data_IF_859441026857
#
_entry.id   IF_859441026857
#
_cell.length_a   1.000
_cell.length_b   1.000
_cell.length_c   1.000
_cell.angle_alpha   90.00
_cell.angle_beta   90.00
_cell.angle_gamma   90.00
#
_symmetry.space_group_name_H-M   'P 1'
#
loop_
_entity.id
_entity.type
_entity.pdbx_description
1 polymer ?
#
# COMPACT_ATOMS: atom_id res chain seq x y z
N UNK A 1 -1.04 4.99 -10.86
CA UNK A 1 -0.93 4.17 -9.39
C UNK A 1 -1.66 6.04 -8.90
N UNK A 2 -3.16 4.72 -7.91
CA UNK A 2 -4.46 5.78 -7.38
C UNK A 2 -4.71 5.09 -5.97
N UNK A 3 -5.13 5.63 -5.05
CA UNK A 3 -5.00 5.61 -4.07
C UNK A 3 -6.65 6.09 -3.44
N UNK A 4 -7.33 5.26 -2.42
CA UNK A 4 -8.61 5.57 -2.18
C UNK A 4 -8.55 5.35 -0.32
N UNK A 5 -8.63 6.33 -0.16
CA UNK A 5 -8.63 6.82 1.45
C UNK A 5 -9.48 7.09 2.42
N UNK A 6 -10.85 7.50 1.49
CA UNK A 6 -11.89 7.86 1.79
C UNK A 6 -12.16 9.38 2.94
N UNK A 7 -10.84 9.58 2.90
CA UNK A 7 -10.70 10.96 4.04
C UNK A 7 -10.26 10.51 5.15
N UNK A 8 -10.21 9.30 5.50
CA UNK A 8 -9.57 8.42 6.84
C UNK A 8 -8.63 7.95 6.75
N UNK A 9 -7.53 8.41 5.60
CA UNK A 9 -5.93 7.83 5.99
C UNK A 9 -5.27 8.53 4.36
N UNK A 10 -4.24 8.32 4.50
CA UNK A 10 -3.10 8.89 3.93
C UNK A 10 -3.53 8.86 2.19
N UNK A 11 -3.70 10.12 1.98
CA UNK A 11 -4.13 10.14 0.14
C UNK A 11 -3.16 10.87 -0.77
N UNK A 12 -3.24 10.85 -1.96
CA UNK A 12 -1.74 11.36 -2.83
C UNK A 12 -2.19 11.78 -4.05
N UNK A 13 -1.73 12.53 -4.64
CA UNK A 13 -2.25 12.57 -6.33
C UNK A 13 -2.20 11.23 -7.44
N UNK A 14 -2.74 10.82 -7.94
CA UNK A 14 -2.58 9.69 -9.27
C UNK A 14 -1.22 9.97 -9.78
N UNK A 15 -0.53 9.00 -9.69
CA UNK A 15 0.89 8.62 -9.95
C UNK A 15 0.96 8.08 -11.59
N UNK A 16 1.57 8.67 -12.52
CA UNK A 16 1.20 8.54 -13.75
C UNK A 16 3.42 8.18 -14.52
N UNK A 17 3.21 7.25 -15.48
CA UNK A 17 4.10 6.74 -15.87
C UNK A 17 5.21 6.12 -14.99
N UNK A 18 5.42 4.61 -16.11
CA UNK A 18 5.91 3.19 -15.29
C UNK A 18 7.28 3.92 -14.13
N UNK A 19 8.23 4.80 -14.79
CA UNK A 19 9.47 4.92 -14.12
C UNK A 19 9.25 5.43 -12.59
N UNK A 20 8.16 6.66 -12.82
CA UNK A 20 7.89 7.59 -11.79
C UNK A 20 6.98 6.24 -10.60
N UNK A 21 6.38 5.49 -11.14
CA UNK A 21 5.39 4.30 -9.91
C UNK A 21 6.27 3.47 -9.47
N UNK A 22 7.25 2.82 -10.43
CA UNK A 22 8.44 1.58 -9.81
C UNK A 22 9.40 2.85 -8.80
N UNK A 23 9.66 3.93 -9.05
CA UNK A 23 10.39 4.47 -7.90
C UNK A 23 9.65 4.91 -6.72
N UNK A 24 8.06 4.76 -6.67
CA UNK A 24 7.16 4.90 -5.64
C UNK A 24 6.67 3.79 -5.39
N UNK A 25 7.07 2.66 -6.10
CA UNK A 25 6.94 1.30 -5.24
C UNK A 25 8.39 1.22 -4.10
N UNK A 26 9.65 1.20 -5.11
CA UNK A 26 10.43 1.02 -4.19
C UNK A 26 10.71 1.60 -2.57
N UNK A 27 10.27 3.12 -2.50
CA UNK A 27 10.47 3.92 -1.68
C UNK A 27 9.22 3.54 -0.80
N UNK A 28 7.96 3.07 -0.73
CA UNK A 28 7.16 2.12 -0.17
C UNK A 28 7.42 1.18 0.28
N UNK A 29 7.83 0.15 -0.09
CA UNK A 29 7.65 -1.49 -0.06
C UNK A 29 9.15 -1.74 1.03
N UNK A 30 10.27 -0.86 0.80
CA UNK A 30 11.75 -1.14 1.46
C UNK A 30 11.50 -0.85 2.48
N UNK A 31 10.80 0.23 3.11
CA UNK A 31 11.09 1.23 4.13
C UNK A 31 9.93 0.14 5.21
N UNK A 32 8.51 -0.07 4.39
CA UNK A 32 7.61 -0.96 4.72
C UNK A 32 7.88 -2.21 5.77
N UNK A 33 8.74 -3.25 5.07
CA UNK A 33 9.43 -4.15 5.19
C UNK A 33 10.53 -4.25 6.19
N UNK A 34 10.91 -3.24 6.13
CA UNK A 34 12.28 -3.15 7.57
C UNK A 34 11.74 -2.64 8.93
N UNK A 35 10.39 -2.02 8.61
CA UNK A 35 9.53 -1.87 10.04
C UNK A 35 8.69 -3.22 10.79
N UNK A 36 8.87 -4.24 10.01
CA UNK A 36 8.59 -5.67 9.82
C UNK A 36 7.32 -5.36 9.34
N UNK A 37 6.74 -4.66 8.42
CA UNK A 37 5.58 -5.35 7.53
C UNK A 37 5.96 -5.88 6.81
N UNK A 38 4.20 -7.05 6.52
CA UNK A 38 4.49 -7.82 5.75
C UNK A 38 3.35 -7.79 4.38
N UNK A 39 3.91 -7.87 3.19
CA UNK A 39 2.79 -7.99 1.89
C UNK A 39 2.39 -9.21 1.20
N UNK A 40 1.80 -9.73 1.62
CA UNK A 40 0.85 -10.95 0.94
C UNK A 40 0.21 -10.83 -0.54
N UNK A 41 0.64 -11.63 -1.51
CA UNK A 41 0.08 -11.86 -2.54
C UNK A 41 -1.28 -12.27 -2.21
N UNK A 42 -2.37 -11.61 -2.65
CA UNK A 42 -4.02 -12.01 -2.51
C UNK A 42 -4.77 -11.06 -3.93
N UNK A 43 -5.96 -12.62 -3.78
CA UNK A 43 -6.63 -11.54 -5.12
C UNK A 43 -7.78 -10.65 -4.71
N UNK A 44 -7.68 -9.67 -4.71
CA UNK A 44 -8.50 -8.19 -4.83
C UNK A 44 -9.62 -7.87 -5.53
N UNK A 45 -10.76 -8.19 -5.47
CA UNK A 45 -12.14 -7.68 -6.34
C UNK A 45 -11.81 -8.20 -7.22
N UNK A 46 -11.24 -10.20 -7.48
CA UNK A 46 -11.29 -10.40 -8.75
C UNK A 46 -9.86 -10.69 -9.82
N UNK A 47 -8.78 -9.97 -8.93
CA UNK A 47 -7.55 -8.66 -9.64
C UNK A 47 -6.89 -9.16 -9.28
N UNK A 48 -5.10 -10.01 -9.53
CA UNK A 48 -4.25 -9.79 -8.83
C UNK A 48 -4.11 -8.45 -7.94
N UNK A 49 -3.11 -9.09 -6.79
CA UNK A 49 -2.98 -8.09 -5.58
C UNK A 49 -2.03 -8.75 -5.00
N UNK A 50 -2.40 -7.55 -3.73
CA UNK A 50 -1.88 -8.06 -2.54
C UNK A 50 -2.00 -7.38 -0.88
N UNK A 51 -2.08 -7.60 0.12
CA UNK A 51 -2.93 -7.33 1.41
C UNK A 51 -1.48 -7.02 1.91
N UNK A 52 -0.90 -5.67 2.71
CA UNK A 52 0.08 -5.12 3.37
C UNK A 52 -0.80 -5.12 4.40
N UNK A 53 0.01 -5.57 5.74
CA UNK A 53 -0.21 -5.94 7.34
C UNK A 53 1.00 -5.25 7.91
N UNK A 54 0.55 -5.06 8.76
CA UNK A 54 1.56 -3.96 9.94
C UNK A 54 2.16 -5.11 10.80
N UNK A 55 3.14 -5.32 11.52
CA UNK A 55 3.87 -6.06 12.41
C UNK A 55 3.21 -7.12 13.20
N UNK A 56 1.96 -6.22 13.76
CA UNK A 56 0.70 -7.26 14.55
C UNK A 56 -0.36 -7.64 13.93
N UNK A 57 -0.26 -8.09 12.36
CA UNK A 57 -1.17 -8.88 11.19
C UNK A 57 -2.01 -7.67 11.33
N UNK A 58 -2.07 -6.77 11.31
CA UNK A 58 -3.45 -5.89 10.73
C UNK A 58 -3.57 -5.26 9.58
N UNK A 59 -4.57 -4.99 8.87
CA UNK A 59 -4.21 -4.87 7.30
C UNK A 59 -3.64 -3.17 7.41
N UNK A 60 -2.97 -2.91 6.80
CA UNK A 60 -2.81 -1.10 6.31
C UNK A 60 -3.45 -0.50 5.25
N UNK A 61 -3.32 -2.06 4.05
CA UNK A 61 -3.86 -1.60 2.89
C UNK A 61 -3.71 -2.46 1.88
N UNK A 62 -4.41 -2.55 0.67
CA UNK A 62 -4.98 -3.71 -0.13
C UNK A 62 -4.39 -3.19 -1.63
N UNK A 63 -3.51 -3.90 -2.71
CA UNK A 63 -3.33 -3.27 -4.14
C UNK A 63 -3.83 -4.25 -4.51
N UNK A 64 -4.80 -3.42 -5.64
CA UNK A 64 -4.98 -4.55 -6.81
C UNK A 64 -4.70 -4.37 -8.51
N UNK A 65 -4.20 -5.04 -9.02
CA UNK A 65 -3.13 -5.06 -10.22
C UNK A 65 -3.95 -5.15 -11.53
N UNK A 66 -4.20 -3.69 -12.34
CA UNK A 66 -5.23 -4.17 -13.28
C UNK A 66 -3.91 -4.37 -14.76
N UNK A 67 -4.11 -5.49 -14.79
CA UNK A 67 -3.20 -6.14 -15.93
C UNK A 67 -3.64 -6.76 -17.60
N UNK A 68 -2.97 -5.85 -18.59
CA UNK A 68 -3.42 -6.60 -20.12
C UNK A 68 -1.88 -6.12 -20.62
N UNK A 69 -2.16 -8.14 -21.33
CA UNK A 69 -1.22 -8.46 -22.25
C UNK A 69 -0.27 -8.79 -21.26
N UNK A 70 -0.19 -9.32 -20.30
CA UNK A 70 1.06 -9.18 -19.27
C UNK A 70 1.83 -8.10 -18.46
N UNK A 71 1.31 -7.07 -18.74
CA UNK A 71 1.56 -5.52 -18.57
C UNK A 71 0.56 -4.80 -17.57
N UNK A 72 1.45 -4.48 -16.29
CA UNK A 72 0.30 -3.80 -15.74
C UNK A 72 0.20 -2.47 -15.88
N UNK A 73 -1.33 -2.08 -16.37
CA UNK A 73 -1.48 -1.06 -16.62
C UNK A 73 -1.72 0.10 -15.13
N UNK A 74 -2.35 -0.48 -14.31
CA UNK A 74 -2.64 0.47 -13.00
C UNK A 74 -2.25 -0.24 -11.92
N UNK A 75 -2.40 0.44 -10.66
CA UNK A 75 -2.60 -0.09 -9.38
C UNK A 75 -3.50 0.75 -8.43
N UNK A 76 -4.00 -0.40 -8.04
CA UNK A 76 -4.99 0.74 -7.34
C UNK A 76 -4.77 0.16 -5.87
N UNK A 77 -4.72 1.55 -4.90
CA UNK A 77 -4.60 1.02 -3.46
C UNK A 77 -5.74 1.58 -2.71
N UNK A 78 -6.33 0.73 -1.77
CA UNK A 78 -7.48 1.37 -1.01
C UNK A 78 -6.88 1.18 0.40
N UNK A 79 -6.77 2.09 1.11
CA UNK A 79 -6.45 2.57 2.39
C UNK A 79 -7.22 3.08 3.24
N UNK A 80 -8.69 2.74 3.08
CA UNK A 80 -9.91 3.38 3.46
C UNK A 80 -10.28 2.25 5.03
N UNK A 81 -9.63 2.73 6.04
CA UNK A 81 -9.48 1.91 6.89
C UNK A 81 -11.96 1.17 6.84
N UNK A 82 -12.44 2.19 6.34
CA UNK A 82 -14.21 1.51 6.60
C UNK A 82 -14.29 0.25 5.63
N UNK A 83 -13.67 0.18 4.51
CA UNK A 83 -13.45 -0.34 3.55
C UNK A 83 -12.64 -1.82 3.46
N UNK A 84 -11.81 -1.41 4.48
CA UNK A 84 -10.60 -2.70 4.99
C UNK A 84 -11.42 -3.38 6.07
N UNK A 85 -12.02 -2.60 6.92
CA UNK A 85 -12.80 -3.41 8.02
C UNK A 85 -13.45 -4.99 7.82
N UNK A 86 -13.93 -5.29 6.55
CA UNK A 86 -14.38 -6.73 6.49
C UNK A 86 -13.66 -8.00 6.22
N UNK A 87 -12.31 -7.21 5.79
CA UNK A 87 -10.84 -8.05 5.49
C UNK A 87 -10.51 -8.51 6.82
N UNK A 88 -10.23 -7.49 7.87
CA UNK A 88 -10.39 -8.24 9.23
C UNK A 88 -9.55 -6.50 9.41
N UNK A 89 -8.96 -6.80 11.31
CA UNK A 89 -8.53 -5.92 11.72
C UNK A 89 -7.61 -4.94 10.73
N UNK A 90 -7.82 -3.49 11.04
CA UNK A 90 -7.17 -2.37 10.56
C UNK A 90 -6.25 -1.33 11.29
N UNK A 91 -5.01 -1.64 10.75
CA UNK A 91 -4.23 -0.90 11.52
C UNK A 91 -4.14 0.94 11.24
N UNK A 92 -3.75 1.56 12.07
CA UNK A 92 -3.33 2.68 11.78
C UNK A 92 -2.29 3.41 10.59
N UNK A 93 -3.02 3.42 9.69
CA UNK A 93 -2.30 3.63 8.49
C UNK A 93 -1.04 4.85 8.45
N UNK A 94 -1.73 5.67 9.74
CA UNK A 94 -0.90 7.16 9.68
C UNK A 94 -0.23 7.03 10.50
N UNK A 95 0.19 6.13 11.69
CA UNK A 95 1.34 5.80 12.70
C UNK A 95 2.33 5.54 11.30
N UNK A 96 1.97 3.57 11.46
CA UNK A 96 2.58 3.19 10.00
C UNK A 96 3.62 3.65 9.02
N UNK A 97 2.72 4.76 8.48
CA UNK A 97 3.20 5.45 7.67
C UNK A 97 4.73 6.35 7.89
N UNK A 98 4.43 7.02 8.67
CA UNK A 98 5.11 7.89 9.54
C UNK A 98 6.29 7.19 9.96
N UNK A 99 5.88 5.92 10.72
CA UNK A 99 7.04 5.30 11.34
C UNK A 99 8.07 4.40 9.57
N UNK A 100 7.15 4.33 8.79
CA UNK A 100 8.29 3.73 7.96
C UNK A 100 8.45 4.83 7.04
N UNK A 101 8.39 6.44 7.24
CA UNK A 101 9.13 7.59 6.59
C UNK A 101 10.64 7.25 6.92
N UNK A 102 10.64 7.09 8.85
CA UNK A 102 11.81 7.36 9.73
C UNK A 102 12.50 6.75 8.97
N UNK A 103 12.51 5.44 8.94
CA UNK A 103 13.36 4.41 8.06
C UNK A 103 14.15 4.77 7.42
N UNK A 104 13.70 5.80 6.47
CA UNK A 104 14.30 6.51 5.10
C UNK A 104 15.33 7.54 5.28
N UNK A 105 14.45 8.39 7.01
CA UNK A 105 16.45 9.73 7.47
C UNK A 105 17.34 8.72 7.78
N UNK A 106 18.12 9.37 7.32
CA UNK A 106 19.82 9.00 7.45
C UNK A 106 19.86 9.64 8.62
N UNK A 107 20.12 8.77 9.54
CA UNK A 107 20.61 8.61 11.35
C UNK A 107 21.50 9.37 10.84
N UNK A 108 21.33 10.72 12.08
CA UNK A 108 21.97 11.45 12.17
C UNK A 108 23.60 11.32 12.27
#
# INVERSE_FOLDING_TARGET
MRGDSGGKAPQWKPIIGAEKVASVLTAIVAPFVQIGGVIEPHEVNGQPGAIFRDPDGKIVATWALDVLDGQIQAIRAVLNPDKLAHVGPVADAWAVIREASQTRRPKP
#
